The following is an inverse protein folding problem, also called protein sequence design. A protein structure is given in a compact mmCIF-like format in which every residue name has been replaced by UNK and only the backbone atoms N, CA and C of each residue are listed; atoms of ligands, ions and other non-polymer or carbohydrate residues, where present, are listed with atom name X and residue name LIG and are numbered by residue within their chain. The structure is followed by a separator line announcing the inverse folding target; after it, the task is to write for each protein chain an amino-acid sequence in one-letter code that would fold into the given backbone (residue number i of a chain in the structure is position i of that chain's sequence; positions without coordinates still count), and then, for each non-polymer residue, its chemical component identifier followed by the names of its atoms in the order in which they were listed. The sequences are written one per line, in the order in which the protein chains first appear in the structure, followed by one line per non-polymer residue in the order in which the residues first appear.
data_IF_753367437110
#
_entry.id   IF_753367437110
#
_cell.length_a   1.000
_cell.length_b   1.000
_cell.length_c   1.000
_cell.angle_alpha   90.00
_cell.angle_beta   90.00
_cell.angle_gamma   90.00
#
_symmetry.space_group_name_H-M   'P 1'
#
loop_
_entity.id
_entity.type
_entity.pdbx_description
1 polymer ?
#
# COMPACT_ATOMS: atom_id res chain seq x y z
N UNK A 1 -52.86 4.20 6.64
CA UNK A 1 -52.46 4.85 6.18
C UNK A 1 -50.67 5.19 6.68
N UNK A 2 -50.57 4.41 7.94
CA UNK A 2 -48.98 4.53 8.34
C UNK A 2 -47.99 3.67 7.61
N UNK A 3 -48.90 1.65 7.67
CA UNK A 3 -47.91 1.33 7.12
C UNK A 3 -47.73 1.03 5.20
N UNK A 4 -48.38 1.68 4.21
CA UNK A 4 -48.89 2.15 3.26
C UNK A 4 -47.17 2.92 3.11
N UNK A 5 -46.74 3.86 3.65
CA UNK A 5 -45.52 4.70 3.82
C UNK A 5 -44.47 4.16 3.92
N UNK A 6 -44.62 3.25 5.57
CA UNK A 6 -43.34 2.49 5.59
C UNK A 6 -43.11 1.53 4.45
N UNK A 7 -44.14 1.34 3.82
CA UNK A 7 -44.31 -0.42 3.00
C UNK A 7 -43.40 0.79 1.20
N UNK A 8 -43.64 1.86 1.30
CA UNK A 8 -43.00 2.53 -0.05
C UNK A 8 -41.50 4.01 0.45
N UNK A 9 -41.31 3.76 2.04
CA UNK A 9 -39.98 3.97 2.00
C UNK A 9 -38.74 2.63 2.04
N UNK A 10 -39.53 1.54 1.94
CA UNK A 10 -38.18 0.52 2.27
C UNK A 10 -38.68 0.01 0.93
N UNK A 11 -38.90 -0.02 -0.03
CA UNK A 11 -39.02 -0.20 -1.42
C UNK A 11 -38.04 0.85 -1.67
N UNK A 12 -38.03 2.49 -1.57
CA UNK A 12 -37.29 3.13 -2.08
C UNK A 12 -36.08 2.75 -1.51
N UNK A 13 -35.85 2.90 -0.42
CA UNK A 13 -34.41 2.30 -0.21
C UNK A 13 -33.94 1.16 -0.79
N UNK A 14 -34.52 0.08 -0.84
CA UNK A 14 -34.19 -0.86 -1.55
C UNK A 14 -33.60 -1.18 -3.21
N UNK A 15 -34.21 0.18 -3.57
CA UNK A 15 -34.24 0.05 -5.06
C UNK A 15 -32.96 1.25 -5.37
N UNK A 16 -32.48 1.81 -4.22
CA UNK A 16 -31.59 3.21 -4.34
C UNK A 16 -30.32 2.34 -3.74
N UNK A 17 -30.17 1.30 -3.00
CA UNK A 17 -29.03 0.47 -2.68
C UNK A 17 -28.76 -0.76 -3.55
N UNK A 18 -29.83 -1.30 -4.50
CA UNK A 18 -29.09 -2.19 -5.70
C UNK A 18 -28.75 -1.27 -6.14
N UNK A 19 -29.45 -0.17 -6.91
CA UNK A 19 -28.50 0.92 -8.57
C UNK A 19 -26.86 1.02 -8.25
N UNK A 20 -26.63 1.91 -6.25
CA UNK A 20 -25.41 1.61 -5.96
C UNK A 20 -24.70 0.86 -6.22
N UNK A 21 -25.00 -0.74 -5.51
CA UNK A 21 -24.81 -1.80 -5.36
C UNK A 21 -23.99 -2.12 -7.05
N UNK A 22 -25.23 -2.07 -7.49
CA UNK A 22 -24.94 -2.57 -9.34
C UNK A 22 -24.03 -1.27 -9.77
N UNK A 23 -23.45 0.26 -9.73
CA UNK A 23 -22.55 0.87 -10.24
C UNK A 23 -21.45 0.36 -9.32
N UNK A 24 -21.26 0.19 -7.93
CA UNK A 24 -20.13 -0.40 -7.90
C UNK A 24 -19.51 -1.06 -8.44
N UNK A 25 -20.17 -2.68 -8.55
CA UNK A 25 -20.22 -3.70 -9.60
C UNK A 25 -19.43 -3.71 -10.52
N UNK A 26 -19.89 -2.30 -11.26
CA UNK A 26 -19.40 -1.76 -12.14
C UNK A 26 -17.95 -1.37 -12.71
N UNK A 27 -17.76 -0.34 -11.59
CA UNK A 27 -16.77 0.03 -11.43
C UNK A 27 -15.35 -0.56 -10.77
N UNK A 28 -16.11 -2.02 -10.21
CA UNK A 28 -14.92 -2.91 -9.58
C UNK A 28 -14.56 -3.78 -11.12
N UNK A 29 -15.43 -3.60 -11.93
CA UNK A 29 -15.03 -4.97 -12.96
C UNK A 29 -14.50 -3.83 -14.05
N UNK A 30 -14.73 -2.81 -14.64
CA UNK A 30 -14.05 -1.68 -15.03
C UNK A 30 -12.68 -1.53 -14.59
N UNK A 31 -12.41 -1.57 -13.28
CA UNK A 31 -11.25 -1.64 -12.58
C UNK A 31 -9.95 -3.27 -12.92
N UNK A 32 -10.65 -4.06 -12.85
CA UNK A 32 -10.78 -5.35 -13.28
C UNK A 32 -10.38 -5.95 -14.36
N UNK A 33 -10.72 -4.76 -15.28
CA UNK A 33 -11.00 -5.04 -16.83
C UNK A 33 -9.81 -4.17 -17.52
N UNK A 34 -9.48 -3.05 -16.56
CA UNK A 34 -8.37 -2.25 -17.51
C UNK A 34 -7.13 -2.57 -16.90
N UNK A 35 -7.06 -3.62 -15.81
CA UNK A 35 -5.89 -3.87 -14.69
C UNK A 35 -5.52 -5.56 -15.27
N UNK A 36 -6.62 -5.98 -16.09
CA UNK A 36 -6.51 -7.43 -16.78
C UNK A 36 -6.11 -6.99 -17.67
N UNK A 37 -5.69 -5.91 -18.66
CA UNK A 37 -4.94 -5.31 -20.00
C UNK A 37 -3.89 -5.00 -19.46
N UNK A 38 -3.16 -4.62 -18.77
CA UNK A 38 -2.15 -3.86 -17.99
C UNK A 38 -0.84 -3.64 -18.99
N UNK A 39 -0.63 -2.79 -20.78
CA UNK A 39 0.03 -2.77 -20.95
C UNK A 39 1.36 -2.67 -20.63
N UNK A 40 2.33 -3.71 -20.87
CA UNK A 40 3.90 -3.88 -19.91
C UNK A 40 4.57 -2.33 -19.34
N UNK A 41 4.51 -1.21 -19.99
CA UNK A 41 4.52 -0.03 -19.82
C UNK A 41 3.65 0.75 -18.55
N UNK A 42 3.11 -0.09 -17.69
CA UNK A 42 1.98 0.45 -16.61
C UNK A 42 3.05 -0.35 -15.35
N UNK A 43 3.85 -1.41 -15.41
CA UNK A 43 4.61 -2.09 -14.72
C UNK A 43 5.82 -1.44 -14.38
N UNK A 44 6.19 -0.46 -12.96
CA UNK A 44 7.10 0.28 -13.14
C UNK A 44 7.45 0.05 -11.47
N UNK A 45 7.28 -0.96 -10.62
CA UNK A 45 7.66 -0.91 -9.76
C UNK A 45 7.78 -2.30 -9.11
N UNK A 46 8.66 -2.52 -8.44
CA UNK A 46 9.16 -3.59 -7.57
C UNK A 46 10.11 -3.80 -6.31
N UNK A 47 9.71 -4.44 -5.16
CA UNK A 47 10.07 -4.60 -3.67
C UNK A 47 11.29 -5.45 -4.19
N UNK A 48 12.48 -5.02 -3.39
CA UNK A 48 13.92 -5.25 -3.06
C UNK A 48 13.99 -5.96 -1.76
N UNK A 49 14.51 -6.92 -1.66
CA UNK A 49 14.63 -7.21 -0.02
C UNK A 49 16.47 -7.22 0.90
N UNK A 50 16.51 -5.66 0.32
CA UNK A 50 17.93 -5.09 0.53
C UNK A 50 17.68 -3.68 1.14
N UNK A 51 18.81 -2.92 2.14
CA UNK A 51 18.68 -1.75 2.27
C UNK A 51 19.30 -0.64 1.30
N UNK A 52 18.91 0.38 0.88
CA UNK A 52 18.85 1.57 -0.10
C UNK A 52 19.71 2.79 1.28
N UNK A 53 20.69 3.09 0.53
CA UNK A 53 20.93 4.27 1.61
C UNK A 53 20.23 5.58 1.10
N UNK A 54 20.11 6.71 1.63
CA UNK A 54 19.95 7.77 1.34
C UNK A 54 20.38 8.49 0.42
N UNK A 55 21.74 9.03 0.44
CA UNK A 55 22.74 8.80 -0.39
C UNK A 55 22.92 8.42 -1.74
N UNK A 56 22.34 7.05 -2.08
CA UNK A 56 22.94 5.87 -3.31
C UNK A 56 22.01 6.05 -4.10
N UNK A 57 22.30 6.21 -5.78
CA UNK A 57 21.82 6.55 -6.79
C UNK A 57 21.83 4.78 -7.53
N UNK A 58 20.97 4.79 -7.48
CA UNK A 58 20.71 3.08 -8.69
C UNK A 58 19.49 3.64 -9.83
N UNK A 59 20.04 4.20 -10.72
CA UNK A 59 19.17 4.32 -11.55
C UNK A 59 18.46 3.37 -12.33
N UNK A 60 18.26 2.46 -12.12
CA UNK A 60 17.91 0.79 -12.23
C UNK A 60 16.73 0.50 -11.30
N UNK A 61 16.76 1.00 -10.41
CA UNK A 61 16.12 0.63 -8.50
C UNK A 61 16.14 1.83 -7.95
N UNK A 62 15.26 2.93 -8.10
CA UNK A 62 15.32 4.40 -7.32
C UNK A 62 14.26 3.81 -6.30
N UNK A 63 14.77 4.12 -5.21
CA UNK A 63 14.17 4.16 -3.77
C UNK A 63 13.45 4.97 -3.62
N UNK A 64 11.74 4.64 -3.41
CA UNK A 64 10.48 5.42 -2.67
C UNK A 64 10.17 5.14 -1.08
N UNK A 65 10.13 3.93 -0.95
CA UNK A 65 9.88 3.58 0.49
C UNK A 65 10.57 2.31 0.92
N UNK A 66 10.92 2.48 1.66
CA UNK A 66 11.50 0.97 3.10
C UNK A 66 10.76 0.99 4.23
N UNK A 67 10.79 -0.18 4.35
CA UNK A 67 10.02 -0.98 5.30
C UNK A 67 10.78 -2.24 6.40
N UNK A 68 11.66 -1.85 7.42
CA UNK A 68 12.30 -3.19 8.27
C UNK A 68 11.26 -3.55 9.02
N UNK A 69 11.50 -5.36 9.20
CA UNK A 69 11.21 -5.65 10.30
C UNK A 69 11.67 -6.72 10.91
N UNK A 70 11.84 -6.35 12.35
CA UNK A 70 13.07 -6.46 13.23
C UNK A 70 12.55 -8.31 13.60
N UNK A 71 13.56 -9.49 14.07
CA UNK A 71 13.13 -10.87 14.12
C UNK A 71 13.16 -10.65 16.17
N UNK A 72 13.83 -9.91 16.43
CA UNK A 72 12.90 -9.72 18.12
C UNK A 72 12.81 -8.57 18.66
N UNK A 73 11.71 -8.52 19.74
CA UNK A 73 11.08 -7.35 20.71
C UNK A 73 12.01 -6.59 21.53
N UNK A 74 13.80 -7.09 21.72
CA UNK A 74 14.47 -6.55 21.97
C UNK A 74 16.02 -5.82 21.45
N UNK A 75 15.48 -5.98 19.94
CA UNK A 75 16.99 -6.10 19.44
C UNK A 75 16.97 -4.66 18.61
N UNK A 76 17.76 -3.82 19.56
CA UNK A 76 18.58 -2.59 18.44
C UNK A 76 19.66 -2.75 17.58
N UNK A 77 19.42 -2.40 16.83
CA UNK A 77 20.26 -2.78 15.06
C UNK A 77 21.53 -2.29 15.48
N UNK A 78 22.08 -3.54 15.93
CA UNK A 78 23.34 -3.88 15.93
C UNK A 78 24.31 -4.49 14.78
N UNK A 79 25.21 -4.31 14.72
CA UNK A 79 25.50 -4.87 13.22
C UNK A 79 25.65 -6.54 13.51
N UNK A 80 24.90 -6.59 12.29
CA UNK A 80 24.69 -8.25 12.24
C UNK A 80 23.22 -8.88 12.37
N UNK A 81 22.27 -8.58 12.54
CA UNK A 81 20.80 -9.21 13.25
C UNK A 81 20.07 -8.49 11.89
N UNK A 82 19.18 -9.91 11.75
CA UNK A 82 18.84 -10.11 10.17
C UNK A 82 17.26 -10.10 10.44
N UNK A 83 17.00 -8.50 10.27
CA UNK A 83 15.68 -7.67 9.67
C UNK A 83 15.38 -8.06 8.31
N UNK A 84 13.95 -8.29 8.09
CA UNK A 84 13.90 -8.23 6.72
C UNK A 84 13.56 -6.69 6.11
N UNK A 85 14.00 -5.77 5.35
CA UNK A 85 13.82 -5.01 4.67
C UNK A 85 12.97 -5.16 3.22
N UNK A 86 12.21 -4.26 3.08
CA UNK A 86 10.95 -4.58 2.25
C UNK A 86 11.64 -3.06 1.27
N UNK A 87 12.29 -2.75 0.62
CA UNK A 87 12.43 -1.75 -0.02
C UNK A 87 11.89 -1.39 -1.79
N UNK A 88 10.83 -0.86 -1.52
CA UNK A 88 9.71 -0.45 -2.64
C UNK A 88 10.29 0.50 -3.84
N UNK A 89 11.09 0.15 -4.86
CA UNK A 89 11.67 0.97 -5.68
C UNK A 89 10.71 1.13 -7.25
N UNK A 90 11.17 2.42 -7.99
CA UNK A 90 10.64 2.87 -9.28
C UNK A 90 11.80 2.04 -9.93
N UNK A 91 11.69 1.26 -11.19
CA UNK A 91 12.07 0.64 -11.87
C UNK A 91 11.79 1.21 -13.60
N UNK A 92 13.32 0.50 -14.20
CA UNK A 92 12.23 1.48 -15.85
C UNK A 92 10.67 0.92 -16.64
N UNK A 93 10.29 1.50 -17.14
CA UNK A 93 9.28 0.97 -17.70
C UNK A 93 8.84 -0.65 -17.83
N UNK A 94 7.97 -1.20 -17.53
CA UNK A 94 7.83 -2.64 -18.28
C UNK A 94 9.33 -3.66 -17.88
N UNK A 95 9.75 -3.00 -16.88
CA UNK A 95 10.60 -3.82 -16.15
C UNK A 95 10.36 -4.20 -14.52
N UNK A 96 9.24 -3.72 -13.99
CA UNK A 96 8.41 -3.98 -12.53
C UNK A 96 7.63 -5.03 -12.90
N UNK A 97 7.50 -5.15 -11.28
CA UNK A 97 6.63 -6.04 -11.14
C UNK A 97 4.90 -5.61 -10.68
N UNK A 98 5.05 -4.75 -10.63
CA UNK A 98 3.97 -4.07 -10.25
C UNK A 98 3.03 -2.51 -10.74
N UNK A 99 1.96 -2.20 -10.70
CA UNK A 99 1.49 -1.00 -10.90
C UNK A 99 1.77 -0.25 -9.52
N UNK A 100 1.71 1.30 -9.61
CA UNK A 100 1.89 2.12 -8.51
C UNK A 100 0.49 1.51 -7.19
N UNK A 101 -0.42 1.14 -7.80
CA UNK A 101 -1.65 0.66 -6.98
C UNK A 101 -1.29 -0.74 -6.20
N UNK A 102 -0.84 -1.90 -6.96
CA UNK A 102 -0.15 -2.82 -6.63
C UNK A 102 0.70 -2.77 -5.68
N UNK A 103 1.51 -1.72 -6.23
CA UNK A 103 2.93 -1.53 -4.63
C UNK A 103 2.40 -1.10 -3.83
N UNK A 104 1.46 0.10 -3.32
CA UNK A 104 1.00 0.55 -2.77
C UNK A 104 0.27 -0.10 -1.48
N UNK A 105 -0.60 -1.53 -2.02
CA UNK A 105 -1.31 -2.22 -1.71
C UNK A 105 -0.71 -3.60 -0.92
N UNK A 106 0.44 -3.72 -1.60
CA UNK A 106 1.46 -4.66 -1.25
C UNK A 106 2.62 -4.13 0.14
N UNK A 107 2.86 -2.86 0.23
CA UNK A 107 3.47 -2.79 1.47
C UNK A 107 2.52 -1.97 2.19
N UNK A 108 1.01 -1.77 2.09
CA UNK A 108 0.35 -1.51 3.82
C UNK A 108 0.28 -2.66 3.74
N UNK A 109 -0.55 -4.13 2.89
CA UNK A 109 -0.29 -5.42 3.52
C UNK A 109 0.48 -5.51 4.48
N UNK A 110 2.24 -5.41 4.09
CA UNK A 110 3.59 -6.19 5.13
C UNK A 110 3.56 -5.38 6.11
N UNK A 111 3.30 -3.66 6.15
CA UNK A 111 3.35 -2.67 7.19
C UNK A 111 1.52 -3.96 8.59
N UNK A 112 0.89 -3.74 7.80
CA UNK A 112 -0.38 -4.44 8.61
C UNK A 112 0.26 -5.39 9.41
N UNK A 113 0.36 -6.58 8.61
CA UNK A 113 1.39 -7.66 9.22
C UNK A 113 2.01 -8.05 10.11
N UNK A 114 3.29 -6.98 10.11
CA UNK A 114 4.08 -7.12 11.04
C UNK A 114 3.81 -6.14 12.27
N UNK A 115 2.98 -5.09 12.52
CA UNK A 115 1.82 -4.48 13.25
C UNK A 115 0.82 -5.60 13.94
N UNK A 116 0.35 -6.72 13.81
CA UNK A 116 -0.24 -7.66 13.97
C UNK A 116 0.25 -8.48 15.08
N UNK A 117 1.71 -8.83 14.42
CA UNK A 117 2.61 -9.50 14.91
C UNK A 117 3.51 -8.89 16.02
N UNK A 118 3.11 -7.63 16.40
CA UNK A 118 3.94 -6.65 17.55
C UNK A 118 5.22 -6.60 17.10
N UNK A 119 6.07 -6.89 15.99
CA UNK A 119 7.11 -6.68 15.45
C UNK A 119 7.89 -5.20 15.66
N UNK A 120 9.03 -5.18 16.02
CA UNK A 120 9.43 -3.88 16.05
C UNK A 120 9.74 -3.69 14.43
N UNK A 121 9.25 -2.59 14.20
CA UNK A 121 9.66 -1.91 12.68
C UNK A 121 10.27 -0.66 12.53
N UNK A 122 10.64 -0.29 11.55
CA UNK A 122 11.59 0.91 11.16
C UNK A 122 11.22 1.18 9.58
N UNK A 123 10.91 2.26 9.09
CA UNK A 123 10.92 2.99 7.83
C UNK A 123 11.60 4.31 7.43
N UNK A 124 11.97 3.98 6.41
CA UNK A 124 12.90 5.42 5.57
C UNK A 124 11.87 5.70 4.47
N UNK A 125 11.63 7.01 4.31
CA UNK A 125 10.90 7.60 3.10
C UNK A 125 12.29 8.18 2.31
N UNK A 126 11.53 7.87 0.67
CA UNK A 126 12.82 9.25 -0.42
C UNK A 126 11.79 9.56 -0.73
N UNK A 127 11.25 10.64 -0.58
CA UNK A 127 10.52 11.63 -1.24
C UNK A 127 10.71 12.59 -2.03
N UNK A 128 12.74 12.94 -1.80
CA UNK A 128 13.45 13.87 -2.74
C UNK A 128 13.63 12.64 -4.20
N UNK A 129 13.12 11.64 -4.43
CA UNK A 129 13.69 10.72 -5.61
C UNK A 129 12.68 10.26 -6.11
N UNK A 130 10.91 11.15 -6.01
CA UNK A 130 9.90 10.77 -6.17
C UNK A 130 9.60 11.54 -7.04
N UNK A 131 9.29 11.57 -8.76
CA UNK A 131 9.29 12.25 -9.92
C UNK A 131 7.71 12.48 -10.24
N UNK A 132 7.19 11.33 -9.90
CA UNK A 132 5.85 11.22 -10.38
C UNK A 132 4.48 11.88 -8.55
N UNK A 133 3.58 12.89 -9.45
CA UNK A 133 2.45 12.95 -8.33
C UNK A 133 2.22 11.96 -7.93
N UNK A 134 1.85 10.21 -8.54
CA UNK A 134 1.41 9.74 -7.77
C UNK A 134 2.40 8.93 -6.76
N UNK A 135 3.76 9.18 -6.87
CA UNK A 135 4.76 8.66 -5.61
C UNK A 135 4.88 9.05 -4.56
N UNK A 136 4.75 10.78 -4.69
CA UNK A 136 4.69 11.35 -3.71
C UNK A 136 3.00 10.91 -2.50
N UNK A 137 2.08 10.88 -3.07
CA UNK A 137 0.90 10.34 -2.60
C UNK A 137 1.13 8.92 -1.86
N UNK A 138 1.80 7.95 -2.65
CA UNK A 138 2.07 6.37 -2.52
C UNK A 138 3.08 6.82 -0.95
N UNK A 139 4.05 7.38 -0.92
CA UNK A 139 4.73 7.81 0.09
C UNK A 139 3.84 8.00 1.47
N UNK A 140 3.23 9.17 1.10
CA UNK A 140 2.53 10.23 2.36
C UNK A 140 1.47 8.74 2.75
N UNK A 141 1.15 7.95 2.01
CA UNK A 141 -0.16 6.99 2.33
C UNK A 141 0.46 6.24 3.18
N UNK A 142 2.10 5.29 2.70
CA UNK A 142 2.73 4.30 3.51
C UNK A 142 3.18 5.23 4.87
N UNK A 143 3.63 6.17 5.29
CA UNK A 143 3.77 6.60 6.30
C UNK A 143 2.83 7.02 6.87
N UNK A 144 1.12 7.72 6.58
CA UNK A 144 0.30 7.27 7.04
C UNK A 144 0.18 5.66 8.21
N UNK A 145 0.06 5.13 7.28
CA UNK A 145 -0.31 3.80 7.39
C UNK A 145 0.92 3.21 8.46
N UNK A 146 2.34 3.73 8.44
CA UNK A 146 2.85 3.30 9.92
C UNK A 146 3.10 3.53 10.94
N UNK A 147 2.72 4.94 10.82
CA UNK A 147 2.03 5.84 12.22
C UNK A 147 0.49 5.17 12.41
N UNK A 148 -0.24 4.95 11.61
CA UNK A 148 -1.45 4.38 12.00
C UNK A 148 -1.13 3.00 12.94
N UNK A 149 -0.30 1.89 12.36
CA UNK A 149 0.08 0.63 12.98
C UNK A 149 0.88 1.03 14.06
N UNK A 150 1.52 1.66 13.86
CA UNK A 150 2.64 2.18 15.14
C UNK A 150 2.03 2.75 16.57
N UNK A 151 0.85 3.35 16.50
CA UNK A 151 -0.39 3.23 17.33
C UNK A 151 -0.80 2.23 18.03
N UNK A 152 -0.97 1.30 16.81
CA UNK A 152 -1.67 0.16 17.71
C UNK A 152 -0.91 -1.04 18.56
N UNK A 153 0.57 -0.57 18.14
CA UNK A 153 1.21 -1.93 18.90
C UNK A 153 1.97 -1.11 20.10
N UNK A 154 1.67 -0.10 20.69
CA UNK A 154 1.78 0.37 21.92
C UNK A 154 0.85 0.40 22.76
N UNK A 155 0.84 -0.57 23.46
CA UNK A 155 -0.09 -1.21 24.77
C UNK A 155 0.63 -0.49 25.71
N UNK A 156 -0.17 0.05 26.92
CA UNK A 156 -0.11 1.03 27.89
C UNK A 156 -0.10 -0.52 29.12
#
# INVERSE_FOLDING_TARGET
MMITAIAGAALFLLLAAGLIAYQNSRLIRQQEAESAAAPTGKLMYSVFFEQFRGDEERPEAVPLFQYTVLSGPEEQLHEGETGTTYALCRVPAGTGEMTLEDALQWMQTRIRAASIQRVLSEHLSFPGKADRKGEKELIINLEATVREEAGYASPH
#
